data_IF_593204139035
#
_entry.id   IF_593204139035
#
_cell.length_a   1.000
_cell.length_b   1.000
_cell.length_c   1.000
_cell.angle_alpha   90.00
_cell.angle_beta   90.00
_cell.angle_gamma   90.00
#
_symmetry.space_group_name_H-M   'P 1'
#
loop_
_entity.id
_entity.type
_entity.pdbx_description
1 polymer ?
#
# COMPACT_ATOMS: atom_id res chain seq x y z
N UNK A 1 -19.86 -10.10 10.81
CA UNK A 1 -21.42 -9.14 10.91
C UNK A 1 -22.27 -10.39 12.09
N UNK A 2 -23.07 -11.14 11.21
CA UNK A 2 -24.13 -11.88 11.76
C UNK A 2 -23.50 -12.74 13.42
N UNK A 3 -22.56 -13.05 13.36
CA UNK A 3 -22.02 -13.48 14.97
C UNK A 3 -21.97 -12.44 16.20
N UNK A 4 -21.14 -11.09 15.78
CA UNK A 4 -20.98 -10.52 16.77
C UNK A 4 -22.77 -9.19 16.77
N UNK A 5 -23.29 -9.30 16.14
CA UNK A 5 -25.01 -8.95 16.37
C UNK A 5 -25.32 -10.21 17.45
N UNK A 6 -25.76 -11.28 16.82
CA UNK A 6 -25.97 -12.71 17.99
C UNK A 6 -25.10 -12.58 19.38
N UNK A 7 -24.21 -12.31 19.32
CA UNK A 7 -23.16 -11.98 20.81
C UNK A 7 -23.89 -11.08 21.64
N UNK A 8 -23.80 -9.65 20.71
CA UNK A 8 -24.40 -8.85 21.21
C UNK A 8 -25.79 -8.75 21.82
N UNK A 9 -26.69 -9.86 21.17
CA UNK A 9 -28.25 -9.96 21.62
C UNK A 9 -28.35 -11.45 22.99
N UNK A 10 -27.16 -12.07 22.74
CA UNK A 10 -26.92 -12.78 24.20
C UNK A 10 -26.01 -11.57 25.41
N UNK A 11 -25.68 -11.40 25.04
CA UNK A 11 -25.18 -9.99 26.07
C UNK A 11 -26.15 -8.97 26.74
N UNK A 12 -27.23 -8.59 25.68
CA UNK A 12 -28.33 -8.15 26.43
C UNK A 12 -29.47 -9.07 27.01
N UNK A 13 -29.45 -10.45 26.68
CA UNK A 13 -30.55 -11.56 27.34
C UNK A 13 -31.92 -11.67 26.71
N UNK A 14 -31.75 -10.95 25.18
CA UNK A 14 -32.60 -11.18 24.19
C UNK A 14 -32.84 -12.51 23.89
N UNK A 15 -31.75 -13.43 23.80
CA UNK A 15 -31.36 -14.55 23.39
C UNK A 15 -30.81 -15.38 24.58
N UNK A 16 -30.78 -17.03 24.44
CA UNK A 16 -30.46 -17.67 25.13
C UNK A 16 -28.44 -18.22 24.64
N UNK A 17 -28.63 -18.40 23.26
CA UNK A 17 -27.76 -19.07 22.75
C UNK A 17 -27.48 -18.25 21.26
N UNK A 18 -25.91 -18.34 20.77
CA UNK A 18 -25.60 -17.53 19.58
C UNK A 18 -25.86 -18.66 18.45
N UNK A 19 -26.88 -18.19 17.54
CA UNK A 19 -27.04 -19.68 16.59
C UNK A 19 -26.31 -19.31 15.23
N UNK A 20 -24.97 -18.43 14.93
CA UNK A 20 -24.35 -18.07 14.19
C UNK A 20 -22.81 -18.99 14.58
N UNK A 21 -22.70 -19.64 15.94
CA UNK A 21 -21.75 -20.28 16.04
C UNK A 21 -21.78 -21.89 15.79
N UNK A 22 -22.86 -22.21 15.31
CA UNK A 22 -22.97 -23.36 15.10
C UNK A 22 -23.19 -23.05 13.10
N UNK A 23 -22.98 -22.40 12.48
CA UNK A 23 -22.94 -22.43 11.01
C UNK A 23 -21.44 -22.57 10.72
N UNK A 24 -21.66 -23.78 10.08
CA UNK A 24 -20.21 -24.56 9.93
C UNK A 24 -20.59 -23.94 8.10
N UNK A 25 -19.29 -23.11 7.88
CA UNK A 25 -19.28 -23.09 5.98
C UNK A 25 -18.44 -24.02 5.83
N UNK A 26 -19.38 -24.24 4.46
CA UNK A 26 -18.60 -25.46 3.74
C UNK A 26 -17.09 -25.17 3.39
N UNK A 27 -16.14 -26.29 3.46
CA UNK A 27 -14.89 -25.83 3.47
C UNK A 27 -14.40 -25.68 2.01
N UNK A 28 -14.19 -24.35 1.47
CA UNK A 28 -14.05 -23.64 0.26
C UNK A 28 -12.50 -24.35 -0.31
N UNK A 29 -13.32 -25.47 -1.49
CA UNK A 29 -11.81 -25.93 -1.99
C UNK A 29 -11.09 -24.93 -2.96
N UNK A 30 -10.24 -24.32 -2.82
CA UNK A 30 -9.21 -23.49 -3.80
C UNK A 30 -9.19 -23.82 -5.47
N UNK A 31 -10.21 -22.92 -5.78
CA UNK A 31 -9.97 -23.62 -7.60
C UNK A 31 -8.77 -22.98 -8.17
N UNK A 32 -8.65 -23.12 -9.17
CA UNK A 32 -8.20 -21.98 -10.49
C UNK A 32 -8.46 -21.15 -10.58
N UNK A 33 -9.75 -20.55 -10.36
CA UNK A 33 -9.65 -19.20 -10.28
C UNK A 33 -9.52 -18.37 -8.76
N UNK A 34 -9.04 -19.07 -8.03
CA UNK A 34 -8.91 -18.48 -6.42
C UNK A 34 -7.37 -18.20 -6.99
N UNK A 35 -6.61 -19.14 -7.91
CA UNK A 35 -4.84 -18.40 -8.13
C UNK A 35 -4.98 -17.55 -9.19
N UNK A 36 -5.63 -17.39 -10.13
CA UNK A 36 -5.71 -16.36 -10.80
C UNK A 36 -6.33 -14.71 -9.75
N UNK A 37 -7.24 -14.98 -9.00
CA UNK A 37 -7.34 -13.87 -8.04
C UNK A 37 -6.12 -13.42 -7.29
N UNK A 38 -5.53 -14.22 -7.17
CA UNK A 38 -4.16 -13.49 -6.73
C UNK A 38 -3.75 -12.73 -7.26
N UNK A 39 -2.83 -13.42 -8.61
CA UNK A 39 -2.15 -12.97 -9.69
C UNK A 39 -3.07 -11.56 -9.87
N UNK A 40 -4.31 -10.98 -9.90
CA UNK A 40 -4.84 -9.85 -10.09
C UNK A 40 -4.56 -8.85 -8.46
N UNK A 41 -3.76 -9.17 -8.03
CA UNK A 41 -3.86 -8.03 -6.73
C UNK A 41 -2.22 -7.45 -6.34
N UNK A 42 -1.80 -7.85 -7.34
CA UNK A 42 -0.30 -7.18 -7.81
C UNK A 42 0.48 -7.45 -9.27
N UNK A 43 1.46 -6.74 -8.94
CA UNK A 43 1.89 -5.95 -10.45
C UNK A 43 3.30 -6.64 -10.83
N UNK A 44 3.36 -7.48 -11.89
CA UNK A 44 4.33 -8.11 -12.78
C UNK A 44 5.46 -7.09 -13.06
N UNK A 45 6.97 -6.92 -13.42
CA UNK A 45 7.99 -5.87 -14.04
C UNK A 45 7.51 -5.38 -15.26
N UNK A 46 7.01 -5.88 -16.20
CA UNK A 46 6.78 -5.46 -17.22
C UNK A 46 5.01 -4.70 -17.28
N UNK A 47 4.47 -4.57 -16.37
CA UNK A 47 3.25 -3.82 -15.90
C UNK A 47 3.84 -2.65 -14.95
N UNK A 48 4.34 -2.62 -13.69
CA UNK A 48 4.81 -1.90 -13.04
C UNK A 48 5.28 -0.86 -13.51
N UNK A 49 6.93 -0.78 -14.39
CA UNK A 49 7.37 -0.02 -15.28
C UNK A 49 6.62 0.64 -15.95
N UNK A 50 6.00 0.50 -17.11
CA UNK A 50 5.15 1.23 -18.13
C UNK A 50 4.40 2.08 -16.92
N UNK A 51 3.68 1.68 -16.32
CA UNK A 51 2.61 2.29 -15.70
C UNK A 51 3.22 3.54 -14.43
N UNK A 52 4.30 3.28 -14.29
CA UNK A 52 5.28 4.24 -13.37
C UNK A 52 5.51 5.50 -14.06
N UNK A 53 6.17 4.86 -15.42
CA UNK A 53 7.17 6.10 -16.41
C UNK A 53 6.03 6.76 -17.13
N UNK A 54 4.37 6.21 -16.98
CA UNK A 54 2.81 7.15 -18.11
C UNK A 54 2.71 7.73 -16.88
N UNK A 55 2.75 8.02 -15.40
CA UNK A 55 2.31 8.63 -14.50
C UNK A 55 3.66 9.72 -14.40
N UNK A 56 4.87 9.79 -14.90
CA UNK A 56 5.74 10.57 -14.65
C UNK A 56 5.47 11.54 -16.10
N UNK A 57 5.07 10.88 -16.60
CA UNK A 57 5.00 11.78 -18.47
C UNK A 57 4.15 13.16 -18.44
N UNK A 58 3.16 13.33 -17.29
CA UNK A 58 2.84 14.84 -17.10
C UNK A 58 2.74 15.38 -15.98
N UNK A 59 3.60 16.40 -16.13
CA UNK A 59 3.89 17.75 -15.32
C UNK A 59 2.66 17.62 -13.88
N UNK A 60 1.33 17.48 -14.41
CA UNK A 60 0.30 17.50 -13.30
C UNK A 60 0.11 16.21 -12.27
N UNK A 61 0.78 15.07 -12.36
CA UNK A 61 1.08 13.87 -12.28
C UNK A 61 1.72 13.64 -11.50
N UNK A 62 3.10 14.22 -11.73
CA UNK A 62 4.89 13.76 -11.54
C UNK A 62 4.50 14.11 -9.39
N UNK A 63 4.00 15.15 -8.68
CA UNK A 63 4.25 14.07 -6.97
C UNK A 63 3.11 13.06 -7.15
N UNK A 64 2.06 12.95 -7.72
CA UNK A 64 1.70 11.34 -7.75
C UNK A 64 2.60 10.06 -7.88
N UNK A 65 3.18 10.50 -9.19
CA UNK A 65 4.21 9.16 -10.02
C UNK A 65 5.15 8.99 -8.51
N UNK A 66 5.80 10.61 -8.13
CA UNK A 66 7.02 9.82 -6.72
C UNK A 66 6.25 9.33 -5.64
N UNK A 67 5.17 9.33 -5.18
CA UNK A 67 4.56 8.69 -4.61
C UNK A 67 4.03 7.56 -4.85
N UNK A 68 3.68 7.23 -5.72
CA UNK A 68 3.56 5.48 -6.38
C UNK A 68 4.68 4.76 -6.67
N UNK A 69 5.93 5.61 -6.92
CA UNK A 69 6.87 4.87 -6.96
C UNK A 69 7.36 5.12 -5.55
N UNK A 70 7.57 5.70 -4.51
CA UNK A 70 7.81 5.57 -3.34
C UNK A 70 6.81 4.24 -2.66
N UNK A 71 5.76 4.28 -2.53
CA UNK A 71 5.34 3.05 -2.09
C UNK A 71 5.57 1.62 -3.08
N UNK A 72 5.88 1.26 -3.98
CA UNK A 72 6.58 0.36 -4.68
C UNK A 72 8.16 0.01 -4.26
N UNK A 73 8.40 0.80 -3.58
CA UNK A 73 9.52 0.27 -3.11
C UNK A 73 9.81 0.27 -1.39
N UNK A 74 8.79 1.28 -0.46
CA UNK A 74 8.55 0.71 0.64
C UNK A 74 7.52 -0.10 1.51
N UNK A 75 6.53 0.02 0.58
CA UNK A 75 4.90 -1.12 0.23
C UNK A 75 4.19 -0.34 1.83
N UNK A 76 4.70 0.71 2.41
CA UNK A 76 3.29 1.31 3.13
C UNK A 76 1.75 1.60 2.61
N UNK A 77 0.80 1.61 3.26
CA UNK A 77 -0.44 1.99 3.12
C UNK A 77 -0.16 3.14 2.47
N UNK A 78 -1.21 3.88 1.52
CA UNK A 78 -1.55 5.05 1.05
C UNK A 78 -1.60 6.35 2.32
N UNK A 79 -2.17 5.87 3.47
CA UNK A 79 -2.74 6.68 4.74
C UNK A 79 -1.24 7.02 5.24
N UNK A 80 -0.38 5.79 5.24
CA UNK A 80 0.87 6.29 6.53
C UNK A 80 1.71 6.80 5.20
N UNK A 81 1.64 6.12 4.07
CA UNK A 81 2.70 7.30 3.16
C UNK A 81 2.50 8.88 3.00
N UNK A 82 1.30 8.94 3.19
CA UNK A 82 1.18 10.83 3.33
C UNK A 82 0.90 10.98 4.35
N UNK A 83 1.13 10.78 5.50
CA UNK A 83 1.33 11.35 6.82
C UNK A 83 3.15 11.35 7.66
N UNK A 84 4.05 11.13 6.82
CA UNK A 84 4.94 11.34 7.38
C UNK A 84 5.28 13.10 7.19
N UNK A 85 6.13 13.61 8.40
CA UNK A 85 5.89 14.89 8.43
C UNK A 85 7.62 14.96 7.96
N UNK A 86 8.82 15.81 8.37
CA UNK A 86 9.82 16.61 8.32
C UNK A 86 10.96 15.84 9.41
N UNK A 87 9.79 15.69 10.42
CA UNK A 87 11.06 14.81 11.75
C UNK A 87 11.09 13.80 11.40
N UNK A 88 10.40 13.17 11.15
CA UNK A 88 9.99 11.26 10.67
C UNK A 88 10.90 10.45 10.23
N UNK A 89 11.91 11.75 9.15
CA UNK A 89 12.78 11.21 8.36
C UNK A 89 14.58 11.42 9.02
N UNK A 90 15.00 10.15 8.88
CA UNK A 90 16.30 10.10 9.24
C UNK A 90 17.19 9.64 7.68
N UNK A 91 18.03 10.50 7.37
CA UNK A 91 18.55 9.86 6.27
C UNK A 91 20.18 9.70 6.16
N UNK A 92 20.28 9.57 7.97
CA UNK A 92 22.25 9.28 8.44
C UNK A 92 21.67 7.34 8.85
N UNK A 93 20.83 7.73 9.20
CA UNK A 93 20.05 6.00 9.81
C UNK A 93 19.63 5.40 8.90
N UNK A 94 18.90 6.25 7.66
CA UNK A 94 18.09 5.83 6.60
C UNK A 94 16.68 5.45 7.37
N UNK A 95 16.39 5.39 8.12
CA UNK A 95 14.91 5.01 9.26
C UNK A 95 14.25 6.18 8.81
N UNK A 96 13.24 5.70 8.34
CA UNK A 96 11.19 6.77 8.38
C UNK A 96 10.70 5.62 9.32
N UNK A 97 10.47 7.05 9.77
CA UNK A 97 8.92 6.58 10.56
C UNK A 97 7.75 6.51 10.16
N UNK A 98 6.51 5.60 10.09
CA UNK A 98 5.80 5.88 9.17
C UNK A 98 4.06 5.61 10.82
N UNK A 99 3.75 5.95 11.41
CA UNK A 99 3.07 6.28 12.33
C UNK A 99 1.67 7.45 11.99
N UNK A 100 0.72 6.60 12.29
CA UNK A 100 -1.00 7.12 11.89
C UNK A 100 -1.20 7.18 10.65
N UNK A 101 -2.39 7.76 10.39
CA UNK A 101 -3.00 7.89 9.41
C UNK A 101 -3.71 9.73 9.23
N UNK A 102 -3.40 9.94 7.67
CA UNK A 102 -4.11 10.83 7.64
C UNK A 102 -5.97 10.65 7.51
N UNK A 103 -6.75 11.34 8.49
CA UNK A 103 -7.69 11.53 8.93
C UNK A 103 -8.55 12.85 8.14
N UNK A 104 -9.32 11.98 7.03
CA UNK A 104 -9.93 13.57 5.82
C UNK A 104 -11.06 13.72 5.80
N UNK A 105 -12.13 12.98 7.34
CA UNK A 105 -13.56 13.03 7.65
C UNK A 105 -13.95 14.71 7.56
N UNK A 106 -13.28 15.45 8.08
CA UNK A 106 -13.58 16.71 8.33
C UNK A 106 -12.83 17.60 6.65
N UNK A 107 -12.73 16.56 5.61
CA UNK A 107 -12.23 17.04 4.63
C UNK A 107 -10.79 17.54 4.46
N UNK A 108 -10.02 16.53 3.41
CA UNK A 108 -8.50 17.38 2.86
C UNK A 108 -7.94 18.25 3.73
N UNK A 109 -8.59 19.64 3.48
CA UNK A 109 -7.92 20.92 3.85
C UNK A 109 -7.90 20.95 5.42
N UNK A 110 -8.67 20.18 6.26
CA UNK A 110 -8.73 20.45 7.53
C UNK A 110 -9.03 18.88 8.08
N UNK A 111 -8.32 17.77 7.77
CA UNK A 111 -7.80 16.79 8.06
C UNK A 111 -6.50 16.72 8.78
N UNK A 112 -6.54 15.69 9.51
CA UNK A 112 -5.81 15.83 11.14
C UNK A 112 -5.04 14.36 10.37
N UNK A 113 -3.44 14.24 11.41
CA UNK A 113 -3.18 13.11 11.42
C UNK A 113 -3.78 12.19 12.69
N UNK A 114 -4.85 11.28 12.68
CA UNK A 114 -4.98 10.67 13.75
C UNK A 114 -3.95 9.55 13.99
N UNK A 115 -4.00 9.52 15.54
CA UNK A 115 -3.20 9.30 16.25
C UNK A 115 -3.88 7.40 16.97
N UNK A 116 -3.62 6.58 15.89
CA UNK A 116 -4.09 5.01 16.05
C UNK A 116 -3.68 4.91 17.45
N UNK A 117 -5.04 3.94 18.24
CA UNK A 117 -5.37 3.69 19.70
C UNK A 117 -4.31 2.95 19.62
N UNK A 118 -3.32 2.50 19.37
CA UNK A 118 -2.36 1.21 19.84
C UNK A 118 -1.00 1.45 18.98
N UNK A 119 0.00 1.02 20.37
CA UNK A 119 1.60 0.92 20.06
C UNK A 119 2.45 0.10 18.67
N UNK A 120 1.27 -0.92 18.15
CA UNK A 120 1.17 -1.63 17.04
C UNK A 120 1.17 -0.82 15.36
N UNK A 121 1.05 0.20 15.67
CA UNK A 121 1.08 1.13 14.33
C UNK A 121 2.14 1.75 13.92
N UNK A 122 2.87 2.33 15.10
CA UNK A 122 4.48 2.63 15.23
C UNK A 122 5.14 1.78 14.27
N UNK A 123 5.67 1.91 13.18
CA UNK A 123 6.45 1.21 12.42
C UNK A 123 7.97 2.06 11.81
N UNK A 124 8.90 1.44 11.32
CA UNK A 124 9.84 1.58 11.31
C UNK A 124 10.24 1.01 9.85
N UNK A 125 10.58 1.78 8.87
CA UNK A 125 11.26 1.13 7.58
C UNK A 125 12.88 1.93 7.40
N UNK A 126 13.28 0.67 6.95
CA UNK A 126 14.77 1.27 6.08
C UNK A 126 14.72 1.99 4.98
N UNK A 127 15.02 3.31 4.62
CA UNK A 127 15.10 3.26 3.47
C UNK A 127 16.11 3.36 2.01
N UNK A 128 15.33 3.01 1.15
CA UNK A 128 16.71 2.64 -0.07
C UNK A 128 17.17 3.92 -0.46
N UNK A 129 18.40 4.22 -1.24
CA UNK A 129 18.33 5.45 -1.85
C UNK A 129 17.54 6.35 -2.47
N UNK A 130 16.57 5.32 -3.55
CA UNK A 130 15.17 6.08 -4.33
C UNK A 130 14.47 6.58 -3.19
N UNK A 131 14.24 6.11 -2.72
CA UNK A 131 13.23 6.82 -1.29
C UNK A 131 13.42 7.96 -0.74
N UNK A 132 14.84 8.38 0.01
CA UNK A 132 15.22 9.44 0.16
C UNK A 132 15.50 10.30 -1.13
N UNK A 133 15.69 9.89 -1.92
CA UNK A 133 15.89 10.70 -3.27
C UNK A 133 14.51 11.71 -4.06
N UNK A 134 13.62 10.58 -3.69
CA UNK A 134 11.72 11.05 -3.43
C UNK A 134 11.40 11.94 -2.82
N UNK A 135 11.89 11.63 -1.56
CA UNK A 135 11.65 12.75 -0.22
C UNK A 135 12.29 13.84 -0.46
N UNK A 136 13.73 14.21 -0.62
CA UNK A 136 14.35 15.13 -0.94
C UNK A 136 13.76 16.35 -2.08
N UNK A 137 13.25 15.37 -3.03
CA UNK A 137 12.70 15.62 -4.26
C UNK A 137 11.41 17.07 -3.63
N UNK A 138 10.44 16.11 -3.03
CA UNK A 138 9.09 16.50 -2.59
C UNK A 138 9.19 17.26 -1.67
N UNK A 139 10.50 17.21 -0.61
CA UNK A 139 10.65 18.80 0.35
C UNK A 139 10.90 19.77 -0.52
N UNK A 140 12.13 19.82 -1.26
CA UNK A 140 12.51 21.09 -2.54
C UNK A 140 11.65 21.26 -2.78
N UNK A 141 10.43 20.48 -3.62
CA UNK A 141 9.69 20.98 -4.75
C UNK A 141 7.64 21.93 -3.40
N UNK A 142 8.05 21.25 -2.31
CA UNK A 142 7.19 21.78 -1.09
C UNK A 142 8.24 23.69 -0.76
N UNK A 143 9.10 23.64 -0.84
CA UNK A 143 9.54 24.47 0.13
C UNK A 143 9.41 25.78 -1.08
N UNK A 144 9.17 25.02 -2.68
CA UNK A 144 9.63 25.92 -3.78
C UNK A 144 7.48 26.65 -3.53
N UNK A 145 7.06 25.50 -3.49
CA UNK A 145 5.63 25.86 -3.64
C UNK A 145 5.19 26.90 -2.29
N UNK A 146 5.48 26.38 -1.20
CA UNK A 146 5.59 27.34 -0.09
C UNK A 146 6.29 29.10 -0.35
N UNK A 147 6.90 29.31 -0.82
CA UNK A 147 7.57 30.54 -1.47
C UNK A 147 6.81 31.16 -2.49
N UNK A 148 6.00 30.51 -3.43
CA UNK A 148 5.91 31.02 -4.68
C UNK A 148 4.29 31.06 -4.92
N UNK A 149 3.52 30.29 -4.41
CA UNK A 149 2.03 29.83 -4.30
C UNK A 149 0.96 30.59 -3.25
N UNK A 150 0.63 31.76 -3.64
CA UNK A 150 -0.59 32.10 -2.40
C UNK A 150 -1.67 31.31 -2.08
N UNK A 151 -1.52 29.99 -2.84
CA UNK A 151 -2.98 28.82 -2.11
C UNK A 151 -2.02 27.92 -1.61
N UNK A 152 -1.05 28.09 -1.52
CA UNK A 152 -0.06 27.13 -0.46
C UNK A 152 -0.80 27.25 0.99
N UNK A 153 -1.00 25.86 0.91
CA UNK A 153 -1.32 25.65 3.04
C UNK A 153 -0.02 24.80 3.63
N UNK A 154 0.67 24.87 4.54
CA UNK A 154 1.61 24.64 5.00
C UNK A 154 0.79 23.57 6.32
N UNK A 155 1.22 21.85 5.90
CA UNK A 155 0.28 21.32 7.06
C UNK A 155 1.82 20.32 7.95
N UNK A 156 2.89 20.64 7.11
CA UNK A 156 3.85 19.99 7.74
C UNK A 156 4.40 18.60 6.90
N UNK A 157 3.60 18.03 6.01
CA UNK A 157 3.84 16.86 5.85
C UNK A 157 4.19 16.88 4.40
N UNK A 158 5.07 15.24 3.90
CA UNK A 158 6.33 15.45 2.70
C UNK A 158 5.41 15.54 1.45
N UNK A 159 4.54 14.40 1.54
CA UNK A 159 3.27 14.01 0.30
C UNK A 159 2.28 14.97 -0.20
N UNK A 160 2.85 15.99 -0.01
CA UNK A 160 1.88 17.05 -0.55
C UNK A 160 1.20 16.97 -1.84
N UNK A 161 -0.02 17.65 -2.36
CA UNK A 161 0.06 18.54 -3.84
C UNK A 161 0.80 19.59 -3.96
N UNK A 162 0.97 20.48 -5.20
CA UNK A 162 1.18 22.05 -5.19
C UNK A 162 0.80 22.97 -3.93
N UNK A 163 -0.68 22.66 -3.27
CA UNK A 163 -1.46 23.62 -2.48
C UNK A 163 -0.23 23.17 -1.25
N UNK A 164 0.11 22.22 -1.10
CA UNK A 164 0.43 21.89 0.86
C UNK A 164 -0.14 20.85 1.43
N UNK A 165 -1.51 20.15 0.53
CA UNK A 165 -2.35 19.40 1.26
C UNK A 165 -1.83 18.05 0.72
N UNK A 166 -2.23 17.19 1.96
CA UNK A 166 -1.73 15.66 1.27
C UNK A 166 -2.80 14.92 0.15
N UNK A 167 -1.36 14.33 -0.39
CA UNK A 167 -1.97 13.61 -1.71
C UNK A 167 -3.71 12.86 -1.01
N UNK A 168 -4.50 12.56 -2.16
CA UNK A 168 -5.52 12.36 -1.51
C UNK A 168 -6.12 10.94 -2.29
N UNK A 169 -6.26 10.00 -1.54
CA UNK A 169 -6.31 8.62 -2.07
C UNK A 169 -6.90 8.33 -3.23
N UNK A 170 -8.52 8.76 -3.48
CA UNK A 170 -8.97 9.02 -4.27
C UNK A 170 -8.83 9.76 -5.89
N UNK A 171 -8.22 10.87 -5.44
CA UNK A 171 -7.08 11.43 -6.43
C UNK A 171 -6.15 10.43 -6.99
N UNK A 172 -4.93 10.17 -5.93
CA UNK A 172 -4.01 8.94 -6.33
C UNK A 172 -4.57 7.44 -7.40
N UNK A 173 -5.85 7.13 -7.12
CA UNK A 173 -6.12 5.90 -7.90
C UNK A 173 -7.05 6.53 -8.67
N UNK A 174 -7.46 7.90 -8.95
CA UNK A 174 -8.21 8.13 -10.44
C UNK A 174 -6.54 8.48 -11.13
N UNK A 175 -5.73 8.59 -10.35
CA UNK A 175 -4.23 9.09 -11.34
C UNK A 175 -4.24 7.83 -12.39
N UNK A 176 -3.64 6.41 -11.47
CA UNK A 176 -3.29 5.55 -11.74
C UNK A 176 -4.10 4.88 -12.57
N UNK A 177 -5.62 4.79 -12.68
CA UNK A 177 -6.81 4.78 -13.71
C UNK A 177 -6.50 5.29 -15.02
N UNK A 178 -6.18 6.61 -15.24
CA UNK A 178 -5.73 7.17 -16.23
C UNK A 178 -4.58 6.97 -17.00
N UNK A 179 -3.21 7.21 -15.97
CA UNK A 179 -2.10 6.45 -16.57
C UNK A 179 -2.62 4.70 -17.54
N UNK A 180 -2.98 4.18 -16.66
CA UNK A 180 -3.35 3.01 -17.18
C UNK A 180 -4.32 2.90 -18.89
N UNK A 181 -5.13 3.62 -18.72
CA UNK A 181 -5.74 3.96 -19.95
C UNK A 181 -5.13 4.52 -21.42
N UNK A 182 -4.13 4.60 -20.79
CA UNK A 182 -3.23 5.93 -21.58
C UNK A 182 -2.06 4.63 -21.70
N UNK A 183 -1.59 3.60 -21.53
CA UNK A 183 -0.68 2.28 -21.66
C UNK A 183 -1.22 1.64 -23.26
N UNK A 184 -0.20 1.81 -24.20
CA UNK A 184 -0.15 0.78 -25.82
C UNK A 184 -1.26 -0.76 -24.65
N UNK A 185 -0.66 -1.40 -24.17
CA UNK A 185 -1.39 -2.42 -23.09
C UNK A 185 -1.84 -2.07 -21.87
N UNK A 186 -2.97 -1.45 -22.19
CA UNK A 186 -3.96 -1.72 -20.20
C UNK A 186 -3.79 -2.93 -20.03
N UNK A 187 -3.33 -2.40 -18.23
CA UNK A 187 -3.56 -3.67 -17.60
C UNK A 187 -4.59 -3.94 -16.93
N UNK A 188 -5.05 -5.14 -16.75
CA UNK A 188 -6.83 -5.57 -16.87
C UNK A 188 -6.32 -5.99 -15.38
N UNK A 189 -6.10 -5.77 -14.23
CA UNK A 189 -5.87 -5.68 -12.66
C UNK A 189 -6.62 -4.22 -12.09
N UNK A 190 -6.92 -4.65 -10.77
CA UNK A 190 -7.77 -3.63 -10.07
C UNK A 190 -6.63 -2.52 -9.49
N UNK A 191 -6.49 -1.33 -10.22
CA UNK A 191 -5.11 -0.35 -9.92
C UNK A 191 -5.75 -0.01 -8.91
N UNK A 192 -5.44 -0.31 -7.73
CA UNK A 192 -5.48 1.28 -6.65
C UNK A 192 -4.32 1.19 -5.29
N UNK A 193 -3.81 2.11 -4.50
CA UNK A 193 -2.63 2.36 -3.67
C UNK A 193 -2.52 0.67 -3.15
N UNK A 194 -3.21 -0.28 -3.01
CA UNK A 194 -2.90 -1.46 -2.06
C UNK A 194 -2.08 -2.02 -3.07
N UNK A 195 -2.07 -2.19 -4.07
CA UNK A 195 -1.39 -2.95 -5.50
C UNK A 195 0.31 -2.72 -5.11
N UNK A 196 0.54 -1.58 -4.66
CA UNK A 196 1.90 -1.25 -5.17
C UNK A 196 2.53 -1.53 -3.70
N UNK A 197 1.87 -2.28 -2.93
CA UNK A 197 2.14 -2.67 -1.39
C UNK A 197 2.28 -4.35 -1.62
N UNK A 198 1.61 -5.23 -2.47
CA UNK A 198 1.12 -6.10 -2.68
C UNK A 198 2.46 -6.60 -4.10
N UNK A 199 2.45 -5.55 -4.83
CA UNK A 199 3.50 -5.70 -5.94
C UNK A 199 4.69 -5.89 -5.43
N UNK A 200 5.66 -4.99 -4.12
CA UNK A 200 6.76 -5.21 -3.18
C UNK A 200 6.74 -7.12 -2.67
N UNK A 201 5.22 -7.46 -2.20
CA UNK A 201 5.66 -8.50 -0.84
C UNK A 201 5.49 -9.77 -2.33
N UNK A 202 5.54 -9.75 -3.37
CA UNK A 202 5.20 -10.28 -4.82
C UNK A 202 7.37 -10.92 -5.08
N UNK A 203 7.62 -9.66 -4.86
CA UNK A 203 8.90 -8.94 -5.75
C UNK A 203 10.16 -9.78 -4.55
N UNK A 204 9.47 -9.45 -3.51
CA UNK A 204 10.33 -9.30 -1.85
C UNK A 204 10.35 -11.18 -1.93
N UNK A 205 8.68 -12.25 -2.63
CA UNK A 205 9.02 -13.78 -2.51
C UNK A 205 9.83 -14.29 -3.64
N UNK A 206 9.67 -13.59 -4.65
CA UNK A 206 10.54 -14.12 -5.63
C UNK A 206 11.70 -14.42 -5.22
N UNK A 207 12.37 -13.37 -4.72
CA UNK A 207 13.32 -12.89 -3.87
C UNK A 207 13.80 -14.18 -2.70
N UNK A 208 12.87 -15.03 -2.37
CA UNK A 208 12.88 -15.73 -1.47
C UNK A 208 13.61 -15.42 -0.01
N UNK A 209 12.78 -14.09 0.11
CA UNK A 209 13.07 -13.23 1.53
C UNK A 209 11.88 -13.55 2.38
N UNK A 210 12.77 -14.14 3.43
CA UNK A 210 11.42 -15.03 4.33
C UNK A 210 10.37 -14.07 4.50
N UNK A 211 9.06 -15.10 4.61
CA UNK A 211 7.60 -14.15 4.80
C UNK A 211 7.58 -13.06 6.36
N UNK A 212 8.23 -13.48 7.23
CA UNK A 212 8.34 -12.76 8.40
C UNK A 212 9.31 -11.55 7.99
N UNK A 213 10.51 -11.48 7.71
CA UNK A 213 10.63 -10.23 7.23
C UNK A 213 10.08 -9.51 6.15
N UNK A 214 9.51 -10.20 5.39
CA UNK A 214 8.38 -9.17 4.54
C UNK A 214 7.44 -8.50 5.34
N UNK A 215 6.57 -9.03 6.29
CA UNK A 215 5.45 -8.79 7.34
C UNK A 215 5.76 -7.81 8.26
N UNK A 216 7.34 -8.07 8.61
CA UNK A 216 7.78 -6.89 9.38
C UNK A 216 8.05 -5.67 8.53
N UNK A 217 8.73 -5.57 7.09
CA UNK A 217 8.77 -4.92 6.16
C UNK A 217 7.45 -4.03 6.10
N UNK A 218 6.31 -4.80 5.77
CA UNK A 218 5.17 -4.16 5.11
C UNK A 218 3.89 -4.23 5.92
N UNK A 219 4.39 -4.28 7.56
CA UNK A 219 3.21 -4.32 8.80
C UNK A 219 2.27 -5.95 8.34
N UNK A 220 1.46 -5.80 9.80
CA UNK A 220 1.32 -6.93 9.99
C UNK A 220 -0.71 -6.78 9.82
N UNK A 221 -0.58 -5.27 9.69
CA UNK A 221 -2.40 -4.99 10.07
C UNK A 221 -3.41 -5.94 8.32
N UNK A 222 -2.10 -6.41 7.23
CA UNK A 222 -2.89 -7.14 5.86
C UNK A 222 -2.29 -8.20 5.86
N UNK A 223 -1.80 -8.93 7.36
CA UNK A 223 -0.87 -10.36 7.71
C UNK A 223 -2.12 -11.33 6.46
N UNK A 224 -3.04 -11.52 5.95
CA UNK A 224 -3.54 -12.48 4.98
C UNK A 224 -3.29 -12.40 4.09
N UNK A 225 -3.62 -11.31 2.89
CA UNK A 225 -3.12 -11.26 1.93
C UNK A 225 -1.84 -11.17 1.56
N UNK A 226 -0.83 -10.71 2.08
CA UNK A 226 0.80 -10.93 2.11
C UNK A 226 0.72 -12.51 2.25
N UNK A 227 0.53 -13.17 3.34
CA UNK A 227 0.72 -14.78 3.24
C UNK A 227 0.46 -15.36 1.76
N UNK A 228 -1.19 -14.90 1.35
CA UNK A 228 -1.77 -15.31 0.04
C UNK A 228 -0.67 -15.13 -1.00
N UNK A 229 -0.21 -14.06 -1.12
CA UNK A 229 0.52 -13.57 -2.05
C UNK A 229 1.93 -14.89 -2.50
N UNK A 230 2.51 -14.40 -0.56
CA UNK A 230 3.96 -14.90 -0.70
C UNK A 230 3.69 -16.28 -1.02
N UNK A 231 2.83 -17.37 -0.44
CA UNK A 231 2.33 -18.53 -0.69
C UNK A 231 2.35 -18.91 -1.79
N UNK A 232 1.53 -18.19 -3.02
CA UNK A 232 1.03 -18.11 -4.46
C UNK A 232 2.96 -18.15 -5.26
N UNK A 233 3.53 -17.18 -5.10
CA UNK A 233 4.53 -16.44 -5.49
C UNK A 233 5.51 -17.74 -5.59
N UNK A 234 6.01 -18.72 -3.65
CA UNK A 234 6.70 -19.30 -3.68
C UNK A 234 6.26 -21.18 -4.67
N UNK A 235 5.10 -20.90 -4.46
CA UNK A 235 4.48 -22.22 -5.26
C UNK A 235 5.02 -22.20 -6.65
N UNK A 236 4.63 -21.04 -7.26
CA UNK A 236 4.59 -20.84 -8.92
C UNK A 236 6.69 -21.00 -9.14
N UNK A 237 7.09 -20.63 -7.97
CA UNK A 237 8.92 -21.07 -8.45
C UNK A 237 9.24 -22.37 -8.25
N UNK A 238 8.40 -23.25 -7.29
CA UNK A 238 8.25 -24.49 -6.80
C UNK A 238 8.05 -25.46 -8.17
N UNK A 239 7.30 -24.87 -8.78
CA UNK A 239 6.65 -25.85 -9.36
C UNK A 239 7.63 -26.14 -11.06
N UNK A 240 8.60 -24.77 -11.19
CA UNK A 240 9.78 -24.76 -11.78
C UNK A 240 10.96 -25.56 -11.79
N UNK A 241 10.80 -26.59 -10.26
CA UNK A 241 11.63 -27.31 -9.68
C UNK A 241 11.81 -28.51 -10.61
N UNK A 242 10.91 -28.71 -11.19
CA UNK A 242 10.79 -30.31 -12.42
C UNK A 242 11.59 -29.64 -13.61
N UNK A 243 11.58 -28.64 -14.24
CA UNK A 243 12.51 -28.30 -15.10
C UNK A 243 14.23 -28.09 -14.60
N UNK A 244 14.23 -27.65 -13.54
CA UNK A 244 15.52 -27.95 -12.68
C UNK A 244 16.05 -28.73 -12.52
N UNK A 245 15.16 -29.85 -12.09
CA UNK A 245 15.22 -31.51 -11.82
C UNK A 245 15.49 -32.64 -12.91
N UNK A 246 15.18 -31.77 -14.13
CA UNK A 246 14.99 -32.46 -15.66
C UNK A 246 16.66 -32.59 -16.01
N UNK A 247 16.81 -31.28 -15.49
CA UNK A 247 17.99 -30.67 -16.23
C UNK A 247 19.42 -31.59 -15.57
N UNK A 248 19.41 -32.22 -14.62
CA UNK A 248 20.10 -33.27 -13.60
C UNK A 248 20.86 -34.48 -14.66
#
# INVERSE_FOLDING_TARGET
MLNLAFDYAVDLDIIKDNPARRAKLPRIKKTLEDWKKIEEKYLEEDEIKPLLKELFRRPSTYRTALLAEFMSLNGCRIGEAVSPELENRDFETKILQLHGTYDHTEGYRNGEKTTQKTNASYRETIMTKREMEIIEELEFMNELEKNTNPRYRDMGYIFTTKNGVPIQTNSFNLALKNANQRLEKPIQKNLTSHIFRHTLVSRLAENNVPLKAIMDRVGHADAKTTIQIYTHVTKKMKSNVADIMENY
#
